data_IF_317139065852
#
_entry.id   IF_317139065852
#
_cell.length_a   1.000
_cell.length_b   1.000
_cell.length_c   1.000
_cell.angle_alpha   90.00
_cell.angle_beta   90.00
_cell.angle_gamma   90.00
#
_symmetry.space_group_name_H-M   'P 1'
#
loop_
_entity.id
_entity.type
_entity.pdbx_description
1 polymer ?
#
# COMPACT_ATOMS: atom_id res chain seq x y z
N UNK A 1 48.18 -13.83 -27.04
CA UNK A 1 47.59 -14.54 -25.33
C UNK A 1 46.22 -13.82 -26.14
N UNK A 2 45.25 -15.15 -26.47
CA UNK A 2 43.42 -14.94 -26.74
C UNK A 2 42.61 -14.77 -25.30
N UNK A 3 42.17 -13.55 -25.38
CA UNK A 3 41.16 -12.97 -24.35
C UNK A 3 40.02 -13.85 -24.05
N UNK A 4 39.74 -14.98 -23.16
CA UNK A 4 39.03 -15.74 -22.81
C UNK A 4 38.16 -15.00 -21.87
N UNK A 5 37.25 -14.36 -22.98
CA UNK A 5 35.64 -13.92 -21.62
C UNK A 5 34.39 -13.43 -22.91
N UNK A 6 34.23 -15.32 -22.76
CA UNK A 6 33.18 -15.05 -23.65
C UNK A 6 31.65 -16.15 -23.31
N UNK A 7 32.16 -16.86 -22.77
CA UNK A 7 30.93 -18.13 -22.22
C UNK A 7 30.23 -18.10 -20.63
N UNK A 8 31.03 -16.88 -20.14
CA UNK A 8 30.57 -17.08 -18.40
C UNK A 8 29.54 -16.10 -18.63
N UNK A 9 29.11 -14.84 -19.16
CA UNK A 9 28.22 -14.27 -19.20
C UNK A 9 26.78 -14.34 -20.05
N UNK A 10 26.96 -15.28 -21.04
CA UNK A 10 25.53 -16.19 -21.21
C UNK A 10 25.08 -16.96 -20.77
N UNK A 11 25.79 -17.46 -19.75
CA UNK A 11 25.16 -18.66 -19.02
C UNK A 11 24.60 -18.05 -17.86
N UNK A 12 24.95 -16.70 -17.33
CA UNK A 12 24.18 -16.14 -16.36
C UNK A 12 22.75 -15.35 -16.80
N UNK A 13 22.87 -14.93 -18.13
CA UNK A 13 21.85 -14.35 -18.59
C UNK A 13 20.58 -15.43 -18.95
N UNK A 14 20.66 -16.64 -19.54
CA UNK A 14 19.96 -17.71 -19.49
C UNK A 14 19.39 -17.91 -18.25
N UNK A 15 19.80 -18.08 -17.10
CA UNK A 15 19.50 -18.60 -16.01
C UNK A 15 18.79 -17.65 -14.99
N UNK A 16 19.18 -16.17 -15.33
CA UNK A 16 17.95 -15.07 -14.79
C UNK A 16 16.75 -15.52 -15.80
N UNK A 17 16.91 -15.64 -17.19
CA UNK A 17 15.79 -15.73 -17.80
C UNK A 17 14.70 -16.55 -17.42
N UNK A 18 15.18 -17.55 -17.07
CA UNK A 18 14.53 -19.13 -16.95
C UNK A 18 13.87 -18.61 -15.17
N UNK A 19 14.26 -18.18 -14.42
CA UNK A 19 13.62 -17.78 -13.03
C UNK A 19 12.71 -17.12 -12.99
N UNK A 20 12.65 -16.04 -14.26
CA UNK A 20 11.61 -14.77 -14.63
C UNK A 20 10.25 -15.47 -15.20
N UNK A 21 9.87 -16.51 -15.58
CA UNK A 21 8.47 -17.47 -16.44
C UNK A 21 8.03 -18.01 -15.67
N UNK A 22 8.11 -18.64 -14.21
CA UNK A 22 7.28 -19.31 -13.24
C UNK A 22 7.20 -18.59 -11.92
N UNK A 23 7.50 -17.69 -11.62
CA UNK A 23 6.57 -17.02 -10.22
C UNK A 23 5.10 -16.88 -11.00
N UNK A 24 4.42 -17.64 -10.43
CA UNK A 24 3.24 -16.53 -10.55
C UNK A 24 3.12 -15.29 -9.17
N UNK A 25 3.02 -14.21 -9.93
CA UNK A 25 2.64 -13.26 -8.63
C UNK A 25 2.08 -13.44 -7.97
N UNK A 26 2.17 -14.40 -7.30
CA UNK A 26 0.74 -14.68 -6.30
C UNK A 26 1.15 -13.64 -4.93
N UNK A 27 1.15 -12.58 -4.76
CA UNK A 27 0.93 -11.24 -3.73
C UNK A 27 0.32 -12.52 -2.44
N UNK A 28 1.28 -13.02 -1.68
CA UNK A 28 0.47 -13.64 -0.16
C UNK A 28 -0.40 -12.64 -0.21
N UNK A 29 -1.42 -13.23 0.12
CA UNK A 29 -2.98 -12.90 0.88
C UNK A 29 -2.68 -13.18 2.45
N UNK A 30 -1.24 -14.17 2.66
CA UNK A 30 -1.07 -14.63 3.78
C UNK A 30 0.33 -13.68 4.61
N UNK A 31 0.38 -12.48 4.35
CA UNK A 31 1.39 -11.54 4.72
C UNK A 31 1.00 -10.53 5.17
N UNK A 32 -0.12 -10.39 6.33
CA UNK A 32 -0.51 -9.24 6.96
C UNK A 32 0.76 -8.92 7.87
N UNK A 33 0.90 -7.46 8.09
CA UNK A 33 2.07 -6.64 8.81
C UNK A 33 1.01 -6.05 9.75
N UNK A 34 1.34 -6.43 11.02
CA UNK A 34 0.46 -5.02 11.96
C UNK A 34 1.00 -3.91 11.74
N UNK A 35 0.12 -3.04 12.03
CA UNK A 35 0.24 -1.59 12.13
C UNK A 35 1.05 -1.61 13.61
N UNK A 36 1.68 -0.88 13.69
CA UNK A 36 1.88 0.17 15.20
C UNK A 36 2.08 1.40 15.08
N UNK A 37 1.08 1.86 15.70
CA UNK A 37 1.05 3.89 15.93
C UNK A 37 -0.05 3.80 17.11
N UNK A 38 0.29 5.37 17.46
CA UNK A 38 -0.97 6.29 18.51
C UNK A 38 -2.13 5.95 17.12
N UNK A 39 -3.15 5.47 17.96
CA UNK A 39 -4.54 5.91 17.54
C UNK A 39 -5.32 6.44 18.44
N UNK A 40 -4.54 6.35 19.89
CA UNK A 40 -5.36 7.79 20.61
C UNK A 40 -4.55 8.34 21.49
N UNK A 41 -4.88 9.74 20.84
CA UNK A 41 -4.13 11.18 21.28
C UNK A 41 -3.70 11.49 22.57
N UNK A 42 -4.48 10.80 23.17
CA UNK A 42 -4.55 10.45 25.05
C UNK A 42 -3.41 9.48 25.80
N UNK A 43 -3.06 8.57 24.54
CA UNK A 43 -2.37 7.66 25.15
C UNK A 43 -0.60 7.94 24.86
N UNK A 44 0.07 7.76 25.80
CA UNK A 44 1.65 7.74 25.57
C UNK A 44 2.16 6.45 25.06
N UNK A 45 1.21 5.74 25.16
CA UNK A 45 1.65 4.16 24.54
C UNK A 45 1.44 4.11 23.18
N UNK A 46 2.32 3.24 21.70
CA UNK A 46 1.69 2.54 21.08
C UNK A 46 0.30 1.58 20.90
N UNK A 47 -0.75 1.93 20.12
CA UNK A 47 -1.59 0.26 19.61
C UNK A 47 -1.02 -0.01 18.87
N UNK A 48 -1.30 -1.26 18.45
CA UNK A 48 -1.25 -2.25 17.58
C UNK A 48 -2.52 -2.51 16.84
N UNK A 49 -2.66 -2.91 15.58
CA UNK A 49 -3.63 -2.85 14.64
C UNK A 49 -3.48 -4.33 13.67
N UNK A 50 -4.82 -5.28 13.27
CA UNK A 50 -3.71 -6.79 13.13
C UNK A 50 -5.09 -6.99 12.20
N UNK A 51 -4.73 -7.13 11.16
CA UNK A 51 -6.07 -8.46 10.28
C UNK A 51 -5.73 -9.86 10.59
N UNK A 52 -6.73 -10.52 11.18
CA UNK A 52 -6.92 -11.61 11.62
C UNK A 52 -6.74 -12.69 9.86
N UNK A 53 -6.89 -14.32 10.18
CA UNK A 53 -6.69 -15.22 9.12
C UNK A 53 -8.38 -15.31 8.86
N UNK A 54 -9.23 -14.74 9.54
CA UNK A 54 -10.79 -14.90 9.43
C UNK A 54 -11.37 -13.65 8.91
N UNK A 55 -10.28 -12.77 8.20
CA UNK A 55 -10.90 -11.48 7.47
C UNK A 55 -11.20 -10.16 8.49
N UNK A 56 -10.86 -10.34 9.72
CA UNK A 56 -11.18 -9.57 11.33
C UNK A 56 -10.05 -8.91 10.75
N UNK A 57 -10.82 -7.28 11.24
CA UNK A 57 -9.70 -6.05 12.09
C UNK A 57 -9.85 -5.83 13.47
N UNK A 58 -8.59 -6.29 14.04
CA UNK A 58 -8.23 -5.99 15.67
C UNK A 58 -8.03 -5.11 15.92
N UNK A 59 -8.02 -4.19 16.69
CA UNK A 59 -7.50 -3.14 17.24
C UNK A 59 -6.67 -3.27 18.58
N UNK A 60 -5.38 -3.44 19.37
CA UNK A 60 -5.29 -3.81 20.80
C UNK A 60 -4.51 -2.47 21.29
N UNK A 61 -4.54 -2.36 22.34
CA UNK A 61 -3.44 -1.00 22.99
C UNK A 61 -2.26 -1.19 23.37
N UNK A 62 -1.64 -0.71 23.71
CA UNK A 62 -0.44 -0.98 24.38
C UNK A 62 -0.14 -2.24 25.24
N UNK A 63 -1.08 -2.74 26.25
CA UNK A 63 -0.96 -3.35 27.08
C UNK A 63 -1.82 -4.89 26.26
N UNK A 64 -2.06 -4.93 25.05
CA UNK A 64 -2.43 -5.81 24.75
C UNK A 64 -4.12 -6.45 24.39
N UNK A 65 -4.80 -5.12 25.61
CA UNK A 65 -6.41 -5.48 25.57
C UNK A 65 -6.56 -5.21 24.34
N UNK A 66 -8.16 -5.32 24.06
CA UNK A 66 -8.81 -5.04 22.64
C UNK A 66 -9.04 -3.64 23.16
N UNK A 67 -9.05 -3.04 21.90
CA UNK A 67 -9.78 -1.08 21.87
C UNK A 67 -11.39 -0.86 22.00
N UNK A 68 -12.30 -0.75 22.44
CA UNK A 68 -13.60 -0.45 22.01
C UNK A 68 -14.05 -0.42 20.47
N UNK A 69 -15.40 -1.25 20.17
CA UNK A 69 -15.36 -1.36 18.67
C UNK A 69 -14.66 -2.30 17.77
N UNK A 70 -13.70 -3.22 18.71
CA UNK A 70 -13.14 -4.13 17.70
C UNK A 70 -13.26 -5.56 18.59
N UNK A 71 -13.01 -6.97 17.71
CA UNK A 71 -12.99 -6.61 16.71
C UNK A 71 -13.73 -6.03 15.87
N UNK A 72 -13.55 -5.47 14.32
CA UNK A 72 -14.45 -5.35 13.40
C UNK A 72 -14.65 -6.26 12.13
N UNK A 73 -15.96 -7.25 11.88
CA UNK A 73 -16.15 -7.92 10.33
C UNK A 73 -17.06 -7.38 9.56
N UNK A 74 -16.91 -7.07 8.56
CA UNK A 74 -18.25 -6.41 7.41
C UNK A 74 -18.30 -7.75 6.78
N UNK A 75 -19.42 -7.19 7.35
CA UNK A 75 -20.57 -8.59 6.13
C UNK A 75 -20.30 -8.67 4.70
N UNK A 76 -19.79 -10.23 4.12
CA UNK A 76 -19.73 -10.08 2.72
C UNK A 76 -18.01 -9.47 1.91
N UNK A 77 -17.15 -9.00 3.27
CA UNK A 77 -16.12 -8.66 2.80
C UNK A 77 -15.22 -9.08 3.71
N UNK A 78 -13.74 -9.33 3.41
CA UNK A 78 -12.80 -9.40 3.66
C UNK A 78 -11.73 -8.50 3.78
N UNK A 79 -10.43 -8.13 5.39
CA UNK A 79 -9.33 -7.01 4.85
C UNK A 79 -8.15 -7.77 4.57
N UNK A 80 -7.56 -7.32 3.64
CA UNK A 80 -6.56 -7.69 2.46
C UNK A 80 -5.27 -7.01 2.38
N UNK A 81 -4.77 -6.27 3.33
CA UNK A 81 -3.75 -5.35 3.15
C UNK A 81 -3.51 -5.16 4.55
N UNK A 82 -2.20 -5.04 5.08
CA UNK A 82 -1.75 -4.69 6.09
C UNK A 82 -2.20 -3.00 6.48
N UNK A 83 -3.02 -2.84 7.60
CA UNK A 83 -3.23 -1.73 7.98
C UNK A 83 -2.39 -0.40 7.82
N UNK A 84 -3.11 0.82 8.01
CA UNK A 84 -2.10 1.96 8.45
C UNK A 84 -2.83 2.36 9.44
N UNK A 85 -2.15 3.33 10.44
CA UNK A 85 -2.87 3.98 11.35
C UNK A 85 -2.07 5.53 11.45
N UNK A 86 -3.08 6.37 10.55
CA UNK A 86 -2.72 7.89 10.14
C UNK A 86 -3.69 9.10 10.55
N UNK A 87 -3.48 10.11 10.79
CA UNK A 87 -4.31 11.50 10.67
C UNK A 87 -5.04 11.71 9.13
N UNK A 88 -5.84 10.87 8.42
CA UNK A 88 -6.10 11.13 7.40
C UNK A 88 -7.24 12.54 7.20
N UNK A 89 -8.35 12.67 8.45
CA UNK A 89 -8.86 13.57 8.69
C UNK A 89 -8.48 14.58 8.66
N UNK A 90 -7.14 15.08 9.21
CA UNK A 90 -6.92 16.25 9.80
C UNK A 90 -7.03 17.06 11.10
N UNK A 91 -7.72 16.08 11.75
CA UNK A 91 -8.30 15.93 13.51
C UNK A 91 -7.25 16.07 14.72
N UNK A 92 -6.46 15.13 13.87
CA UNK A 92 -4.81 15.24 14.88
C UNK A 92 -5.32 13.82 15.80
N UNK A 93 -6.23 13.20 15.40
CA UNK A 93 -6.67 11.48 16.01
C UNK A 93 -6.06 10.96 14.68
N UNK A 94 -5.64 9.89 14.75
CA UNK A 94 -5.29 8.90 13.90
C UNK A 94 -6.57 7.51 13.57
N UNK A 95 -6.46 7.42 12.04
CA UNK A 95 -7.31 6.80 11.81
C UNK A 95 -6.62 5.18 11.08
N UNK A 96 -7.81 4.18 11.18
CA UNK A 96 -7.35 3.09 11.11
C UNK A 96 -7.66 2.94 9.21
N UNK A 97 -6.39 2.78 8.13
CA UNK A 97 -7.09 3.17 6.55
C UNK A 97 -6.85 1.38 6.34
N UNK A 98 -7.20 0.97 5.67
CA UNK A 98 -7.26 -0.80 5.40
C UNK A 98 -8.02 -1.06 3.96
N UNK A 99 -7.72 -1.62 3.23
CA UNK A 99 -8.00 -2.47 1.76
C UNK A 99 -8.41 -3.87 2.65
N UNK A 100 -10.06 -3.55 1.71
CA UNK A 100 -11.24 -4.36 1.83
C UNK A 100 -11.04 -5.19 0.40
N UNK A 101 -12.11 -6.60 0.48
CA UNK A 101 -12.33 -7.12 -0.38
C UNK A 101 -13.69 -7.87 -0.39
N UNK A 102 -14.43 -8.00 -1.33
CA UNK A 102 -15.96 -8.56 -1.62
C UNK A 102 -15.87 -9.90 -2.41
N UNK A 103 -16.85 -10.35 -2.24
CA UNK A 103 -16.79 -11.85 -2.39
C UNK A 103 -16.64 -12.07 -4.30
N UNK A 104 -16.96 -10.36 -4.75
CA UNK A 104 -16.54 -10.47 -6.05
C UNK A 104 -15.51 -9.70 -6.52
N UNK A 105 -14.45 -10.35 -6.00
CA UNK A 105 -13.07 -8.99 -5.91
C UNK A 105 -13.41 -7.84 -6.26
N UNK A 106 -13.91 -7.45 -5.79
CA UNK A 106 -13.95 -6.11 -5.85
C UNK A 106 -13.26 -4.94 -4.49
N UNK A 107 -12.52 -4.76 -4.76
CA UNK A 107 -11.83 -3.67 -3.86
C UNK A 107 -12.08 -2.18 -3.03
N UNK A 108 -12.14 -2.13 -1.83
CA UNK A 108 -12.56 -1.13 -1.65
C UNK A 108 -11.38 -0.51 -0.16
N UNK A 109 -10.90 0.93 -0.52
CA UNK A 109 -9.63 1.67 0.68
C UNK A 109 -11.27 1.87 1.92
N UNK A 110 -11.11 1.95 3.37
CA UNK A 110 -11.68 1.67 4.10
C UNK A 110 -11.04 2.70 5.17
N UNK A 111 -11.70 3.41 5.95
CA UNK A 111 -11.03 4.21 7.11
C UNK A 111 -11.64 4.20 8.34
N UNK A 112 -11.21 3.37 9.26
CA UNK A 112 -12.08 3.48 10.31
C UNK A 112 -11.74 4.23 11.96
N UNK A 113 -12.50 5.13 12.62
CA UNK A 113 -11.84 6.08 13.57
C UNK A 113 -11.77 4.79 14.76
N UNK A 114 -10.68 5.03 15.73
CA UNK A 114 -10.46 4.47 16.72
C UNK A 114 -11.57 3.64 17.54
N UNK A 115 -12.87 4.49 17.64
CA UNK A 115 -13.96 3.33 17.97
C UNK A 115 -14.58 2.40 17.20
N UNK A 116 -14.09 2.47 15.93
CA UNK A 116 -14.56 1.34 14.88
C UNK A 116 -15.26 1.21 13.90
N UNK A 117 -15.95 2.95 14.44
CA UNK A 117 -16.52 3.33 13.40
C UNK A 117 -15.96 3.88 11.89
N UNK A 118 -16.95 2.98 10.73
CA UNK A 118 -16.50 3.42 9.34
C UNK A 118 -16.58 4.96 9.14
N UNK A 119 -15.43 5.65 8.86
CA UNK A 119 -15.81 7.32 9.05
C UNK A 119 -15.66 7.70 6.84
N UNK A 120 -15.11 6.56 6.03
CA UNK A 120 -14.86 6.81 4.46
C UNK A 120 -14.24 5.77 4.35
N UNK A 121 -15.05 5.70 2.88
CA UNK A 121 -14.77 4.46 1.90
C UNK A 121 -14.67 4.81 0.33
N UNK A 122 -13.83 4.29 -0.22
CA UNK A 122 -13.84 3.70 -1.71
C UNK A 122 -13.61 3.30 -2.48
N UNK A 123 -14.75 2.16 -3.51
CA UNK A 123 -14.35 1.74 -3.88
C UNK A 123 -13.42 1.64 -5.13
N UNK A 124 -13.05 0.55 -5.45
CA UNK A 124 -11.79 0.39 -6.48
C UNK A 124 -11.78 -0.10 -7.74
N UNK A 125 -12.90 0.43 -8.32
CA UNK A 125 -13.76 -0.48 -9.58
C UNK A 125 -12.75 -0.47 -10.76
N UNK A 126 -12.81 -1.99 -11.23
CA UNK A 126 -11.54 -2.25 -12.19
C UNK A 126 -10.61 -2.41 -11.63
N UNK A 127 -10.10 -2.65 -10.85
CA UNK A 127 -9.00 -2.97 -10.07
C UNK A 127 -8.60 -3.98 -9.80
N UNK A 128 -7.10 -4.96 -9.38
CA UNK A 128 -6.90 -5.88 -8.26
C UNK A 128 -5.72 -5.16 -7.47
N UNK A 129 -5.73 -5.69 -6.20
CA UNK A 129 -5.07 -4.61 -5.36
C UNK A 129 -4.07 -5.74 -4.38
N UNK A 130 -2.51 -6.01 -4.95
CA UNK A 130 -2.22 -7.05 -4.54
C UNK A 130 -0.96 -6.36 -3.67
N UNK A 131 -0.89 -5.07 -3.16
CA UNK A 131 0.21 -4.09 -2.43
C UNK A 131 -0.39 -3.43 -1.26
N UNK A 132 0.01 -3.70 -0.21
CA UNK A 132 -0.31 -2.74 0.64
C UNK A 132 -0.54 -1.40 0.59
N UNK A 133 -1.51 -0.77 1.02
CA UNK A 133 -1.66 0.74 1.01
C UNK A 133 -0.31 1.64 1.50
N UNK A 134 0.15 2.98 1.23
CA UNK A 134 1.24 3.56 1.56
C UNK A 134 0.70 4.83 1.96
N UNK A 135 1.24 5.45 3.01
CA UNK A 135 0.83 6.35 3.44
C UNK A 135 1.97 7.63 3.46
N UNK A 136 1.44 8.89 2.94
CA UNK A 136 2.49 10.42 3.00
C UNK A 136 1.63 11.51 3.23
N UNK A 137 2.34 12.61 3.40
CA UNK A 137 2.46 13.91 3.37
C UNK A 137 2.50 14.63 2.63
N UNK A 138 2.26 15.84 2.24
CA UNK A 138 2.49 16.90 1.01
C UNK A 138 1.77 17.85 1.53
N UNK A 139 3.06 18.94 2.31
CA UNK A 139 2.23 19.71 3.26
C UNK A 139 1.37 19.10 4.25
N UNK A 140 0.35 20.14 4.39
CA UNK A 140 -0.96 19.48 5.17
C UNK A 140 -1.86 18.26 5.00
N UNK A 141 -1.50 17.87 3.68
CA UNK A 141 -1.99 16.80 2.65
C UNK A 141 -1.51 15.73 2.95
N UNK A 142 -3.02 15.12 3.24
CA UNK A 142 -2.56 13.57 3.86
C UNK A 142 -2.96 12.89 2.51
N UNK A 143 -2.38 11.83 1.77
CA UNK A 143 -2.36 11.46 0.62
C UNK A 143 -1.95 9.80 0.80
N UNK A 144 -2.75 8.86 0.48
CA UNK A 144 -2.88 7.67 0.13
C UNK A 144 -2.50 6.93 -0.65
N UNK A 145 -1.72 5.80 -1.45
CA UNK A 145 -0.87 5.57 -2.32
C UNK A 145 -1.08 4.05 -2.35
N UNK A 146 -2.17 3.74 -3.41
CA UNK A 146 -2.74 2.43 -3.71
C UNK A 146 -2.02 1.33 -4.94
N UNK A 147 -1.14 1.22 -5.40
CA UNK A 147 -0.34 -0.09 -6.18
C UNK A 147 -1.15 -0.80 -6.25
N UNK A 148 -1.87 -0.83 -8.00
CA UNK A 148 -2.77 -2.06 -8.31
C UNK A 148 -1.64 -2.71 -9.36
N UNK A 149 -2.77 -4.19 -9.67
CA UNK A 149 -1.94 -5.48 -10.68
C UNK A 149 -1.58 -4.71 -11.59
N UNK A 150 -2.12 -3.53 -12.66
CA UNK A 150 -1.99 -3.33 -14.13
C UNK A 150 -1.07 -2.34 -13.96
N UNK A 151 -0.29 -1.87 -12.74
CA UNK A 151 0.49 -0.79 -12.95
C UNK A 151 0.30 0.45 -12.49
N UNK A 152 -1.00 0.60 -12.64
CA UNK A 152 -1.36 2.22 -11.82
C UNK A 152 -1.19 2.38 -10.33
N UNK A 153 -0.30 3.53 -9.89
CA UNK A 153 0.05 3.74 -8.58
C UNK A 153 -1.29 4.98 -8.62
N UNK A 154 -2.53 4.69 -8.17
CA UNK A 154 -3.77 5.77 -7.35
C UNK A 154 -3.07 5.88 -6.22
N UNK A 155 -3.51 7.45 -6.27
CA UNK A 155 -3.60 8.26 -4.97
C UNK A 155 -5.04 8.80 -4.21
N UNK A 156 -5.34 8.50 -3.28
CA UNK A 156 -6.31 8.98 -3.09
C UNK A 156 -6.08 9.40 -1.53
N UNK A 157 -7.39 10.51 -1.39
CA UNK A 157 -7.37 11.57 -0.46
C UNK A 157 -8.55 11.90 -0.13
N UNK A 158 -8.85 11.71 1.24
CA UNK A 158 -9.88 11.98 2.30
C UNK A 158 -10.66 12.73 2.22
N UNK A 159 -11.94 13.10 1.68
CA UNK A 159 -12.93 14.09 1.38
C UNK A 159 -13.88 14.02 2.27
N UNK A 160 -13.85 14.45 3.68
CA UNK A 160 -15.06 13.71 4.69
C UNK A 160 -15.55 12.89 4.50
N UNK A 161 -16.64 12.24 4.44
CA UNK A 161 -17.12 10.87 4.20
C UNK A 161 -16.98 10.11 2.96
N UNK A 162 -15.46 10.16 2.39
CA UNK A 162 -15.28 9.42 1.29
C UNK A 162 -13.78 9.63 0.92
N UNK A 163 -13.33 8.92 -0.54
CA UNK A 163 -12.21 9.24 -0.85
C UNK A 163 -12.04 9.58 -2.42
N UNK A 164 -11.50 10.70 -2.47
CA UNK A 164 -11.02 11.27 -3.91
C UNK A 164 -9.64 10.12 -4.57
N UNK A 165 -10.23 9.69 -5.91
CA UNK A 165 -8.87 8.96 -6.38
C UNK A 165 -8.63 9.59 -7.51
N UNK A 166 -7.24 9.47 -7.94
CA UNK A 166 -6.38 10.20 -9.54
C UNK A 166 -5.47 8.96 -9.54
N UNK A 167 -4.96 8.62 -10.43
CA UNK A 167 -4.19 8.13 -10.97
C UNK A 167 -2.95 8.85 -10.85
N UNK A 168 -1.41 8.88 -10.42
CA UNK A 168 -0.51 9.69 -10.20
C UNK A 168 0.22 9.09 -11.35
N UNK A 169 0.61 7.87 -11.38
CA UNK A 169 1.48 7.15 -13.08
C UNK A 169 0.77 5.70 -13.23
N UNK A 170 1.55 5.21 -14.31
CA UNK A 170 1.08 3.42 -15.00
C UNK A 170 2.85 3.05 -15.11
N UNK A 171 3.29 2.39 -14.56
CA UNK A 171 4.34 1.68 -15.09
C UNK A 171 4.12 0.29 -15.22
N UNK A 172 3.39 0.33 -16.85
CA UNK A 172 3.38 -0.96 -17.56
C UNK A 172 4.27 -1.44 -18.49
N UNK A 173 5.56 -1.29 -18.02
CA UNK A 173 6.71 -1.35 -18.71
C UNK A 173 7.75 -1.77 -17.77
N UNK A 174 9.09 -2.93 -18.07
CA UNK A 174 10.18 -2.76 -17.21
C UNK A 174 10.64 -1.45 -17.21
N UNK A 175 11.14 -0.90 -15.94
CA UNK A 175 11.78 0.05 -16.03
C UNK A 175 12.92 0.32 -14.31
N UNK A 176 13.32 0.92 -13.98
CA UNK A 176 14.63 0.86 -13.13
C UNK A 176 14.38 2.73 -12.40
N UNK A 177 14.37 2.28 -11.34
CA UNK A 177 14.15 3.43 -10.22
C UNK A 177 15.71 3.83 -9.58
N UNK A 178 16.07 5.17 -9.19
CA UNK A 178 16.83 5.93 -9.23
C UNK A 178 16.78 6.64 -8.08
N UNK A 179 17.54 7.29 -6.93
CA UNK A 179 17.09 8.00 -6.73
C UNK A 179 18.48 9.01 -5.56
N UNK A 180 18.84 10.04 -5.95
CA UNK A 180 19.62 11.46 -5.31
C UNK A 180 19.65 11.56 -4.03
N UNK A 181 18.47 11.67 -3.64
CA UNK A 181 17.52 12.25 -1.97
C UNK A 181 16.66 13.01 -3.05
N UNK A 182 16.37 14.04 -3.72
CA UNK A 182 15.78 15.21 -4.26
C UNK A 182 14.82 15.09 -5.49
N UNK A 183 15.37 14.14 -6.03
CA UNK A 183 14.96 13.12 -7.52
C UNK A 183 14.41 11.84 -7.31
N UNK A 184 13.21 11.62 -7.70
CA UNK A 184 13.47 10.10 -8.15
C UNK A 184 13.23 10.03 -10.40
N UNK A 185 13.87 9.09 -10.21
CA UNK A 185 14.63 9.21 -11.71
C UNK A 185 13.62 7.29 -11.95
N UNK A 186 12.95 7.84 -12.82
CA UNK A 186 12.23 6.41 -13.65
C UNK A 186 12.78 6.42 -15.03
N UNK A 187 13.26 5.26 -15.11
CA UNK A 187 13.98 4.79 -16.85
C UNK A 187 13.23 3.39 -17.38
N UNK A 188 12.93 3.99 -18.34
CA UNK A 188 12.32 3.07 -19.31
C UNK A 188 12.99 2.70 -20.33
N UNK A 189 14.26 1.59 -20.10
CA UNK A 189 15.41 0.80 -21.03
C UNK A 189 14.22 1.10 -22.90
N UNK A 190 13.17 0.55 -22.81
CA UNK A 190 12.10 -0.04 -23.81
C UNK A 190 12.27 1.13 -24.91
N UNK A 191 11.66 2.90 -24.12
CA UNK A 191 11.50 3.78 -24.81
C UNK A 191 12.62 5.27 -25.03
N UNK A 192 13.86 4.67 -24.29
CA UNK A 192 15.26 5.86 -24.11
C UNK A 192 14.56 7.03 -23.33
N UNK A 193 13.63 6.86 -22.32
CA UNK A 193 12.91 8.02 -21.77
C UNK A 193 13.64 7.83 -20.39
N UNK A 194 13.05 9.02 -19.59
CA UNK A 194 13.62 9.12 -18.42
C UNK A 194 12.66 10.36 -17.18
N UNK A 195 11.33 9.67 -16.80
CA UNK A 195 10.82 10.98 -15.58
C UNK A 195 11.92 11.02 -14.90
N UNK A 196 11.76 12.21 -14.42
CA UNK A 196 12.56 12.95 -13.03
C UNK A 196 10.72 13.56 -12.55
N UNK A 197 10.78 13.25 -10.93
CA UNK A 197 10.15 13.13 -10.21
C UNK A 197 10.74 14.34 -9.06
N UNK A 198 10.63 15.30 -8.99
CA UNK A 198 11.51 16.10 -8.10
C UNK A 198 10.82 16.13 -6.45
N UNK A 199 11.30 16.05 -5.99
CA UNK A 199 10.53 16.06 -3.92
C UNK A 199 10.40 17.87 -3.94
N UNK A 200 9.11 18.19 -4.29
CA UNK A 200 8.54 19.89 -3.43
C UNK A 200 8.23 19.26 -2.03
N UNK A 201 9.26 20.31 -1.26
CA UNK A 201 9.24 20.79 -0.12
C UNK A 201 7.91 21.63 -0.38
N UNK A 202 6.70 21.65 0.20
CA UNK A 202 6.01 22.52 0.74
C UNK A 202 5.45 23.07 2.31
#
# INVERSE_FOLDING_TARGET
MKRLIKQSLLISGILFFCMGLISPVEAREYSFKPAIGEVLSSSADPERVIVTEDGGLQALSYSGKMLSGFPIYEPGKVFVSSPLIEDVTGDGNAEIIIVARDAGNVYSLEAYNVTGVLIGSKVLSGVTVYYDPIFYKSGTQSNILIPVEDGRLLQLEYSGTNFTSTQLFTVNKPFTVASNGTDLYITYPEVSGVDVYKKSWN
#
